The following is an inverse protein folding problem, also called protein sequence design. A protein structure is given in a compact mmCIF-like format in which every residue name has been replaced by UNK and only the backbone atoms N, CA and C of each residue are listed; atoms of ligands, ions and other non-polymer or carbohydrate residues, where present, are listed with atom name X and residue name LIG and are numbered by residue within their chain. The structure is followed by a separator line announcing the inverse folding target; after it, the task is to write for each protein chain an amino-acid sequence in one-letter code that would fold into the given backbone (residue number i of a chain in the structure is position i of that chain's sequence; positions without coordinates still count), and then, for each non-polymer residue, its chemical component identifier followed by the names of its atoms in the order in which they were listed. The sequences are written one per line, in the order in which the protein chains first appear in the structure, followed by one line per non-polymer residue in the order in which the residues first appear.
data_IF_538510736305
#
_entry.id   IF_538510736305
#
_cell.length_a   1.000
_cell.length_b   1.000
_cell.length_c   1.000
_cell.angle_alpha   90.00
_cell.angle_beta   90.00
_cell.angle_gamma   90.00
#
_symmetry.space_group_name_H-M   'P 1'
#
loop_
_entity.id
_entity.type
_entity.pdbx_description
1 polymer ?
#
# COMPACT_ATOMS: atom_id res chain seq x y z
N UNK A 1 14.67 3.19 -10.28
CA UNK A 1 13.89 1.57 -9.35
C UNK A 1 12.67 1.50 -9.06
N UNK A 2 12.00 0.63 -9.58
CA UNK A 2 10.59 0.20 -9.13
C UNK A 2 10.41 -0.40 -8.36
N UNK A 3 9.16 -0.57 -7.10
CA UNK A 3 8.78 -1.66 -6.19
C UNK A 3 6.98 -2.14 -6.46
N UNK A 4 6.80 -2.82 -6.21
CA UNK A 4 5.05 -3.21 -6.03
C UNK A 4 5.26 -3.24 -4.65
N UNK A 5 4.33 -2.78 -3.73
CA UNK A 5 3.73 -2.78 -2.91
C UNK A 5 2.56 -2.94 -2.13
N UNK A 6 1.97 -3.85 -1.49
CA UNK A 6 0.31 -3.95 -1.12
C UNK A 6 0.13 -3.44 0.07
N UNK A 7 -0.25 -1.83 -0.01
CA UNK A 7 -1.33 -1.54 1.28
C UNK A 7 -2.60 -2.65 1.73
N UNK A 8 -2.93 -2.61 3.03
CA UNK A 8 -3.74 -2.91 3.27
C UNK A 8 -4.77 -2.06 4.48
N UNK A 9 -5.66 -2.00 5.10
CA UNK A 9 -6.39 -1.91 6.08
C UNK A 9 -7.45 -2.04 6.65
N UNK A 10 -7.66 -2.61 8.16
CA UNK A 10 -8.73 -3.10 8.01
C UNK A 10 -8.83 -2.11 9.43
N UNK A 11 -8.39 -1.78 10.74
CA UNK A 11 -8.07 -0.97 11.61
C UNK A 11 -7.01 -0.41 11.55
N UNK A 12 -6.90 0.85 12.31
CA UNK A 12 -5.59 1.79 13.07
C UNK A 12 -4.70 0.97 13.48
N UNK A 13 -4.94 -0.51 14.42
CA UNK A 13 -4.11 -1.06 14.64
C UNK A 13 -3.88 -2.54 13.74
N UNK A 14 -4.26 -2.75 12.79
CA UNK A 14 -4.18 -3.38 11.61
C UNK A 14 -4.44 -3.10 10.15
N UNK A 15 -3.19 -2.22 10.04
CA UNK A 15 -2.93 -1.85 9.06
C UNK A 15 -0.85 -1.90 8.86
N UNK A 16 -0.46 -1.29 7.81
CA UNK A 16 0.74 -0.88 6.94
C UNK A 16 0.75 0.64 7.14
N UNK A 17 0.47 1.28 7.20
CA UNK A 17 0.66 2.58 6.58
C UNK A 17 1.89 2.93 6.83
N UNK A 18 1.92 2.72 8.41
CA UNK A 18 3.67 3.26 8.32
C UNK A 18 4.31 2.70 7.36
N UNK A 19 4.75 1.37 7.17
CA UNK A 19 5.58 0.96 5.90
C UNK A 19 5.46 1.59 4.53
N UNK A 20 4.04 2.10 4.25
CA UNK A 20 4.31 2.92 3.45
C UNK A 20 4.53 4.27 2.96
N UNK A 21 4.26 4.92 4.76
CA UNK A 21 4.32 6.33 4.86
C UNK A 21 6.09 6.35 4.98
N UNK A 22 7.03 5.46 5.72
CA UNK A 22 8.36 5.35 5.21
C UNK A 22 8.95 5.11 4.20
N UNK A 23 8.74 4.12 3.53
CA UNK A 23 8.99 4.34 1.83
C UNK A 23 8.87 6.14 1.22
N UNK A 24 7.61 6.51 1.48
CA UNK A 24 7.54 7.77 1.39
C UNK A 24 8.20 8.49 1.34
N UNK A 25 8.49 8.68 2.71
CA UNK A 25 10.43 9.55 3.34
C UNK A 25 11.57 9.32 2.85
N UNK A 26 11.70 8.13 2.59
CA UNK A 26 12.82 7.51 1.77
C UNK A 26 12.58 8.26 0.56
N UNK A 27 11.80 8.82 -0.21
CA UNK A 27 12.08 9.51 -1.35
C UNK A 27 11.57 8.77 -2.55
N UNK A 28 10.60 7.29 -1.97
CA UNK A 28 9.74 6.85 -3.02
C UNK A 28 8.86 7.48 -3.38
N UNK A 29 7.95 7.32 -4.75
CA UNK A 29 6.65 7.62 -5.07
C UNK A 29 6.04 7.22 -5.70
N UNK A 30 4.27 7.17 -4.86
CA UNK A 30 3.27 6.28 -5.76
C UNK A 30 3.25 6.64 -7.04
N UNK A 31 3.12 5.76 -8.13
CA UNK A 31 3.01 5.99 -9.40
C UNK A 31 1.78 5.52 -10.41
N UNK A 32 1.45 4.67 -9.52
CA UNK A 32 0.40 3.69 -10.14
C UNK A 32 -0.51 2.83 -8.15
N UNK A 33 -1.86 3.18 -8.10
CA UNK A 33 -2.60 2.62 -7.43
C UNK A 33 -3.65 1.50 -7.98
N UNK A 34 -3.68 0.53 -7.80
CA UNK A 34 -4.93 -0.43 -8.11
C UNK A 34 -5.39 -1.27 -7.16
N UNK A 35 -6.90 -0.91 -6.90
CA UNK A 35 -7.53 -1.97 -5.90
C UNK A 35 -7.74 -3.01 -6.26
N UNK A 36 -7.16 -3.81 -5.24
CA UNK A 36 -7.62 -4.89 -5.07
C UNK A 36 -9.07 -6.02 -4.57
N UNK A 37 -9.28 -6.68 -5.88
CA UNK A 37 -10.42 -7.06 -4.72
C UNK A 37 -10.10 -7.76 -3.40
N UNK A 38 -11.21 -6.83 -2.27
CA UNK A 38 -11.54 -7.49 -1.05
C UNK A 38 -11.92 -9.06 -0.92
N UNK A 39 -11.10 -10.29 -0.30
CA UNK A 39 -11.39 -11.44 -0.54
C UNK A 39 -12.71 -11.49 0.20
N UNK A 40 -13.84 -12.39 -0.06
CA UNK A 40 -14.93 -12.49 -0.38
C UNK A 40 -15.72 -12.60 1.40
N UNK A 41 -14.80 -12.26 2.38
CA UNK A 41 -14.73 -11.86 3.93
C UNK A 41 -14.58 -11.05 4.63
N UNK A 42 -14.32 -9.85 4.58
CA UNK A 42 -14.03 -9.01 5.95
C UNK A 42 -13.79 -7.17 4.64
N UNK A 43 -14.10 -6.77 6.34
CA UNK A 43 -13.79 -5.46 6.69
C UNK A 43 -12.38 -4.81 5.97
N UNK A 44 -11.49 -5.60 5.51
CA UNK A 44 -9.88 -5.29 4.95
C UNK A 44 -10.13 -4.90 3.62
N UNK A 45 -9.58 -3.65 3.57
CA UNK A 45 -9.25 -3.62 1.99
C UNK A 45 -7.76 -3.51 1.77
N UNK A 46 -7.73 -3.61 0.87
CA UNK A 46 -6.48 -4.06 0.30
C UNK A 46 -5.41 -3.38 -1.65
N UNK A 47 -5.21 -2.57 -1.26
CA UNK A 47 -4.66 -1.88 -3.06
C UNK A 47 -2.80 -2.64 -2.90
N UNK A 48 -2.80 -2.86 -4.66
CA UNK A 48 -1.59 -2.99 -5.07
C UNK A 48 -1.02 -1.39 -5.63
N UNK A 49 0.12 -0.95 -5.06
CA UNK A 49 0.87 0.18 -5.17
C UNK A 49 1.87 -0.22 -6.03
N UNK A 50 2.31 1.10 -6.94
CA UNK A 50 3.75 1.36 -7.53
C UNK A 50 4.38 2.10 -6.97
N UNK A 51 5.68 1.51 -6.83
CA UNK A 51 6.57 2.82 -6.34
C UNK A 51 7.38 3.29 -7.23
N UNK A 52 8.09 4.15 -7.12
CA UNK A 52 9.06 5.04 -7.95
C UNK A 52 10.58 5.22 -7.07
N UNK A 53 11.51 5.03 -7.73
CA UNK A 53 12.40 5.97 -7.10
C UNK A 53 13.57 6.23 -8.21
N UNK A 54 14.16 7.50 -8.18
CA UNK A 54 15.33 7.62 -8.88
C UNK A 54 16.75 6.94 -8.55
#
# INVERSE_FOLDING_TARGET
MQKAFVVHYYNDKKNNLSDLNQLLQEGWKVVSQSAMSGGEMGATVYSLVILEKN
#
